data_IF_070730780047
#
_entry.id   IF_070730780047
#
_cell.length_a   1.000
_cell.length_b   1.000
_cell.length_c   1.000
_cell.angle_alpha   90.00
_cell.angle_beta   90.00
_cell.angle_gamma   90.00
#
_symmetry.space_group_name_H-M   'P 1'
#
loop_
_entity.id
_entity.type
_entity.pdbx_description
1 polymer ?
#
# COMPACT_ATOMS: atom_id res chain seq x y z
N UNK A 1 29.80 -4.01 6.45
CA UNK A 1 30.94 -3.03 6.76
C UNK A 1 30.88 -2.25 8.24
N UNK A 2 29.91 -2.15 8.88
CA UNK A 2 30.47 -0.74 10.27
C UNK A 2 29.70 -2.47 11.64
N UNK A 3 29.74 -3.15 10.94
CA UNK A 3 28.77 -4.46 12.02
C UNK A 3 27.19 -4.06 11.96
N UNK A 4 26.70 -3.71 11.47
CA UNK A 4 25.16 -3.88 10.77
C UNK A 4 24.52 -4.65 9.71
N UNK A 5 23.85 -5.38 10.08
CA UNK A 5 23.17 -6.47 8.78
C UNK A 5 22.62 -5.15 7.70
N UNK A 6 22.98 -4.71 7.04
CA UNK A 6 22.25 -4.10 5.89
C UNK A 6 21.69 -4.99 5.00
N UNK A 7 20.60 -4.34 4.43
CA UNK A 7 19.57 -5.36 3.38
C UNK A 7 20.23 -4.73 1.64
N UNK A 8 21.06 -5.89 1.40
CA UNK A 8 21.02 -5.63 -0.46
C UNK A 8 19.93 -5.79 -0.98
N UNK A 9 19.25 -4.75 -1.75
CA UNK A 9 17.96 -4.48 -2.13
C UNK A 9 18.09 -4.79 -3.64
N UNK A 10 19.11 -4.49 -4.81
CA UNK A 10 18.89 -4.61 -5.59
C UNK A 10 20.03 -5.90 -6.04
N UNK A 11 20.34 -6.52 -5.07
CA UNK A 11 21.08 -7.87 -5.08
C UNK A 11 22.54 -7.65 -5.89
N UNK A 12 23.03 -6.83 -5.90
CA UNK A 12 24.29 -6.26 -6.26
C UNK A 12 25.98 -6.72 -5.64
N UNK A 13 25.48 -6.95 -4.42
CA UNK A 13 26.64 -7.62 -3.93
C UNK A 13 27.38 -6.12 -3.10
N UNK A 14 26.88 -4.88 -3.13
CA UNK A 14 27.36 -3.76 -2.72
C UNK A 14 26.21 -2.91 -1.85
N UNK A 15 26.83 -2.58 -0.70
CA UNK A 15 26.26 -1.15 -0.05
C UNK A 15 25.70 -0.20 -1.23
N UNK A 16 24.69 -0.05 -1.48
CA UNK A 16 24.36 1.42 -2.28
C UNK A 16 24.05 2.25 -1.37
N UNK A 17 23.81 3.74 -1.58
CA UNK A 17 23.34 4.90 -0.79
C UNK A 17 21.89 4.87 -0.44
N UNK A 18 21.02 4.64 -1.61
CA UNK A 18 19.81 3.95 -0.90
C UNK A 18 19.50 3.20 0.20
N UNK A 19 20.30 1.65 0.01
CA UNK A 19 20.13 1.22 0.89
C UNK A 19 20.82 1.37 2.62
N UNK A 20 21.49 2.44 2.28
CA UNK A 20 22.06 2.63 3.78
C UNK A 20 21.63 3.61 4.60
N UNK A 21 20.25 3.38 5.64
CA UNK A 21 19.07 4.05 6.71
C UNK A 21 20.12 5.65 7.48
N UNK A 22 21.35 5.39 7.23
CA UNK A 22 22.10 6.20 7.94
C UNK A 22 22.71 7.85 6.91
N UNK A 23 22.29 7.28 6.01
CA UNK A 23 22.38 8.50 4.47
C UNK A 23 21.46 9.70 4.83
N UNK A 24 21.44 10.52 3.95
CA UNK A 24 20.73 11.39 4.59
C UNK A 24 19.36 11.26 3.54
N UNK A 25 18.01 11.61 3.72
CA UNK A 25 16.98 11.72 3.07
C UNK A 25 17.24 11.72 1.51
N UNK A 26 17.65 12.87 1.18
CA UNK A 26 18.19 13.52 -0.33
C UNK A 26 18.74 12.84 -1.05
N UNK A 27 20.40 11.95 -0.13
CA UNK A 27 21.08 11.17 -0.94
C UNK A 27 20.64 9.79 -1.35
N UNK A 28 19.93 9.31 -0.68
CA UNK A 28 18.96 8.03 -0.60
C UNK A 28 17.72 8.26 -1.66
N UNK A 29 17.07 9.42 -1.74
CA UNK A 29 16.09 9.73 -2.72
C UNK A 29 16.80 10.00 -4.71
N UNK A 30 17.64 10.89 -4.40
CA UNK A 30 18.67 10.95 -5.89
C UNK A 30 19.30 9.63 -6.02
N UNK A 31 20.21 9.00 -5.28
CA UNK A 31 20.53 7.50 -5.45
C UNK A 31 19.70 6.90 -6.03
N UNK A 32 18.85 6.34 -5.47
CA UNK A 32 17.57 5.70 -6.04
C UNK A 32 16.86 6.09 -7.35
N UNK A 33 16.67 7.24 -7.48
CA UNK A 33 16.04 7.90 -8.61
C UNK A 33 17.38 7.60 -9.94
N UNK A 34 18.39 8.20 -9.56
CA UNK A 34 19.67 7.69 -10.63
C UNK A 34 19.66 6.31 -11.00
N UNK A 35 19.03 5.62 -10.49
CA UNK A 35 19.20 3.77 -10.64
C UNK A 35 17.89 3.40 -11.30
N UNK A 36 16.61 4.20 -11.25
CA UNK A 36 15.72 3.75 -11.49
C UNK A 36 15.14 4.01 -13.53
N UNK A 37 14.63 3.11 -13.78
CA UNK A 37 14.45 3.51 -15.41
C UNK A 37 12.95 4.39 -15.36
N UNK A 38 12.80 4.64 -16.41
CA UNK A 38 11.97 5.61 -17.14
C UNK A 38 10.82 4.85 -16.74
N UNK A 39 10.51 3.06 -17.41
CA UNK A 39 9.33 3.07 -16.46
C UNK A 39 8.73 2.32 -14.97
N UNK A 40 10.11 2.31 -14.40
CA UNK A 40 9.80 2.16 -12.78
C UNK A 40 9.78 3.41 -12.75
N UNK A 41 10.25 4.61 -12.90
CA UNK A 41 9.79 5.95 -12.50
C UNK A 41 8.72 6.53 -12.88
N UNK A 42 7.81 6.13 -13.84
CA UNK A 42 6.27 6.13 -14.15
C UNK A 42 5.69 5.49 -13.33
N UNK A 43 6.20 4.06 -12.92
CA UNK A 43 5.39 2.98 -12.39
C UNK A 43 4.85 3.90 -10.70
N UNK A 44 6.11 4.57 -10.30
CA UNK A 44 6.08 4.87 -9.00
C UNK A 44 5.19 6.28 -8.46
N UNK A 45 4.50 6.88 -9.91
CA UNK A 45 4.24 8.08 -9.97
C UNK A 45 2.32 7.99 -10.12
N UNK A 46 2.46 6.33 -10.09
CA UNK A 46 0.32 5.84 -9.79
C UNK A 46 0.50 5.79 -8.46
N UNK A 47 -0.57 6.29 -8.22
CA UNK A 47 -1.12 6.14 -7.07
C UNK A 47 -2.85 5.28 -7.42
N UNK A 48 -2.32 3.27 -7.14
CA UNK A 48 -3.79 3.11 -7.40
C UNK A 48 -4.58 1.90 -7.04
N UNK A 49 -6.11 1.41 -7.12
CA UNK A 49 -6.30 0.02 -5.92
C UNK A 49 -5.77 -1.12 -6.26
N UNK A 50 -5.12 -1.80 -5.06
CA UNK A 50 -5.04 -3.12 -5.65
C UNK A 50 -5.89 -3.54 -4.90
N UNK A 51 -6.02 -5.15 -5.28
CA UNK A 51 -7.18 -6.11 -4.67
C UNK A 51 -6.73 -6.94 -3.75
N UNK A 52 -7.61 -7.64 -3.26
CA UNK A 52 -7.25 -8.76 -2.08
C UNK A 52 -7.95 -9.36 -2.14
N UNK A 53 -7.87 -11.15 -2.14
CA UNK A 53 -8.49 -11.90 -2.44
C UNK A 53 -9.08 -12.23 -1.22
N UNK A 54 -10.28 -13.25 -1.35
CA UNK A 54 -10.95 -13.41 0.42
C UNK A 54 -10.36 -14.07 1.49
N UNK A 55 -9.37 -14.72 1.05
CA UNK A 55 -8.56 -15.88 1.67
C UNK A 55 -7.15 -15.26 2.00
N UNK A 56 -6.45 -13.47 2.16
CA UNK A 56 -5.81 -13.20 2.01
C UNK A 56 -4.31 -13.62 1.13
N UNK A 57 -4.65 -14.32 -0.14
CA UNK A 57 -3.60 -14.67 -1.09
C UNK A 57 -3.82 -12.82 -1.94
N UNK A 58 -2.46 -12.70 -2.97
CA UNK A 58 -2.64 -11.79 -3.83
C UNK A 58 -3.27 -12.35 -4.93
N UNK A 59 -4.00 -11.35 -5.76
CA UNK A 59 -4.94 -11.41 -6.40
C UNK A 59 -4.12 -11.60 -7.55
N UNK A 60 -4.38 -12.55 -8.12
CA UNK A 60 -3.05 -12.83 -9.30
C UNK A 60 -4.34 -12.47 -11.03
N UNK A 61 -5.44 -12.91 -11.39
CA UNK A 61 -6.11 -12.90 -12.20
C UNK A 61 -7.10 -12.11 -11.26
N UNK A 62 -8.06 -11.14 -12.05
CA UNK A 62 -9.40 -10.41 -12.23
C UNK A 62 -10.47 -11.29 -11.56
N UNK A 63 -11.16 -11.44 -10.63
CA UNK A 63 -12.60 -12.37 -10.31
C UNK A 63 -13.60 -11.66 -11.70
N UNK A 64 -14.03 -12.64 -12.25
CA UNK A 64 -15.09 -12.49 -13.44
C UNK A 64 -16.42 -12.30 -12.51
N UNK A 65 -16.48 -13.17 -11.81
CA UNK A 65 -17.95 -12.62 -10.49
C UNK A 65 -18.13 -10.83 -9.98
N UNK A 66 -16.80 -10.53 -10.09
CA UNK A 66 -17.19 -9.52 -9.32
C UNK A 66 -16.79 -8.07 -10.71
N UNK A 67 -17.15 -7.37 -10.88
CA UNK A 67 -17.17 -6.53 -12.23
C UNK A 67 -16.44 -5.31 -11.45
N UNK A 68 -15.94 -5.06 -10.08
CA UNK A 68 -14.90 -4.13 -9.72
C UNK A 68 -13.25 -4.98 -10.11
N UNK A 69 -14.12 -5.90 -9.69
CA UNK A 69 -12.44 -7.03 -9.45
C UNK A 69 -11.64 -7.55 -11.42
N UNK A 70 -12.90 -7.16 -12.06
CA UNK A 70 -12.23 -6.74 -13.38
C UNK A 70 -11.80 -5.81 -14.21
N UNK A 71 -12.23 -4.17 -13.58
CA UNK A 71 -11.82 -3.09 -13.61
C UNK A 71 -10.92 -2.76 -13.34
N UNK A 72 -10.33 -3.75 -12.01
CA UNK A 72 -9.39 -3.59 -11.16
C UNK A 72 -7.96 -4.01 -11.59
N UNK A 73 -8.59 -5.22 -12.53
CA UNK A 73 -7.05 -5.88 -13.21
C UNK A 73 -6.35 -6.70 -12.11
N UNK A 74 -5.64 -7.26 -12.81
CA UNK A 74 -4.40 -8.47 -11.74
C UNK A 74 -3.25 -7.24 -10.98
N UNK A 75 -3.05 -8.13 -9.38
CA UNK A 75 -2.47 -6.74 -8.62
C UNK A 75 -1.08 -7.16 -9.20
N UNK A 76 -0.56 -8.74 -9.67
CA UNK A 76 1.26 -8.87 -10.16
C UNK A 76 0.92 -8.32 -11.06
N UNK A 77 0.07 -8.09 -12.15
CA UNK A 77 0.35 -6.97 -13.26
C UNK A 77 0.80 -5.93 -12.83
N UNK A 78 0.28 -4.99 -11.80
CA UNK A 78 0.09 -3.79 -11.17
C UNK A 78 1.91 -3.72 -10.97
N UNK A 79 1.84 -4.90 -9.91
CA UNK A 79 3.45 -4.69 -9.34
C UNK A 79 4.45 -5.41 -10.23
N UNK A 80 4.61 -6.27 -11.21
CA UNK A 80 5.17 -6.73 -11.52
C UNK A 80 5.78 -5.71 -12.88
N UNK A 81 4.74 -5.88 -13.70
CA UNK A 81 4.25 -5.73 -15.12
C UNK A 81 4.90 -3.93 -14.77
N UNK A 82 3.74 -3.04 -14.61
CA UNK A 82 3.47 -1.81 -14.32
C UNK A 82 4.76 -0.72 -13.62
N UNK A 83 5.29 -1.61 -12.76
CA UNK A 83 6.37 -1.21 -11.72
C UNK A 83 5.58 0.08 -10.82
N UNK A 84 4.39 -0.28 -10.57
CA UNK A 84 3.75 0.55 -9.60
C UNK A 84 3.89 0.04 -8.48
N UNK A 85 4.42 1.14 -7.29
CA UNK A 85 4.05 0.61 -5.46
C UNK A 85 3.50 1.30 -5.01
N UNK A 86 2.47 2.18 -4.97
CA UNK A 86 2.13 2.81 -4.30
C UNK A 86 0.35 2.71 -4.54
N UNK A 87 -0.41 1.94 -3.39
CA UNK A 87 -1.98 1.84 -3.55
C UNK A 87 -2.86 2.00 -2.62
N UNK A 88 -4.28 2.06 -2.54
CA UNK A 88 -4.87 1.87 -1.84
C UNK A 88 -5.72 0.79 -2.13
N UNK A 89 -5.97 -0.43 -0.95
CA UNK A 89 -6.99 -1.34 -0.94
C UNK A 89 -8.23 -1.24 -1.50
N UNK A 90 -8.86 -2.33 -1.80
CA UNK A 90 -10.02 -2.08 -2.17
C UNK A 90 -11.18 -3.41 -1.30
N UNK A 91 -10.07 -3.95 -0.10
CA UNK A 91 -10.66 -4.70 0.52
C UNK A 91 -10.35 -4.83 1.94
N UNK A 92 -10.92 -5.32 2.89
CA UNK A 92 -10.56 -5.61 4.24
C UNK A 92 -11.46 -7.02 4.57
N UNK A 93 -10.32 -7.46 5.08
CA UNK A 93 -10.88 -9.03 6.06
C UNK A 93 -10.12 -8.68 7.26
N UNK A 94 -10.25 -9.93 7.96
CA UNK A 94 -9.55 -10.11 9.11
C UNK A 94 -7.78 -9.41 9.37
N UNK A 95 -7.92 -9.14 10.61
CA UNK A 95 -6.14 -8.93 10.57
C UNK A 95 -5.13 -10.15 9.86
N UNK A 96 -5.51 -11.03 10.25
CA UNK A 96 -4.59 -12.78 9.98
C UNK A 96 -4.33 -12.87 8.23
N UNK A 97 -5.46 -11.97 8.15
CA UNK A 97 -6.02 -12.07 6.12
C UNK A 97 -4.84 -10.87 5.50
N UNK A 98 -4.74 -10.12 6.52
CA UNK A 98 -4.31 -8.45 5.95
C UNK A 98 -3.09 -8.85 5.96
N UNK A 99 -2.49 -9.55 6.76
CA UNK A 99 -1.04 -9.36 6.92
C UNK A 99 -0.44 -10.25 6.13
N UNK A 100 -1.25 -11.36 5.89
CA UNK A 100 -0.56 -12.62 5.16
C UNK A 100 -0.76 -11.65 3.82
N UNK A 101 -1.70 -10.76 3.13
CA UNK A 101 -1.00 -10.52 1.96
C UNK A 101 -0.46 -9.15 1.62
N UNK A 102 -0.50 -8.42 2.59
CA UNK A 102 0.75 -7.33 3.03
C UNK A 102 2.05 -7.98 2.95
N UNK A 103 2.70 -9.06 3.78
CA UNK A 103 3.59 -9.19 3.70
C UNK A 103 3.85 -10.35 2.32
N UNK A 104 3.07 -11.32 1.30
CA UNK A 104 3.06 -11.81 0.39
C UNK A 104 3.43 -10.37 -0.65
N UNK A 105 2.61 -8.94 -0.81
CA UNK A 105 3.16 -8.09 -2.10
C UNK A 105 4.29 -7.69 -1.70
N UNK A 106 4.87 -7.57 -0.33
CA UNK A 106 6.51 -6.54 -0.27
C UNK A 106 7.35 -7.61 -0.32
N UNK A 107 6.84 -9.00 -0.30
CA UNK A 107 7.26 -10.01 -0.97
C UNK A 107 7.98 -10.29 -2.36
N UNK A 108 6.68 -9.62 -3.28
CA UNK A 108 6.96 -9.26 -4.47
C UNK A 108 7.87 -8.35 -4.91
N UNK A 109 7.62 -6.99 -4.04
CA UNK A 109 8.90 -6.22 -3.90
C UNK A 109 9.75 -6.07 -4.24
N UNK A 110 10.39 -6.85 -2.63
CA UNK A 110 11.71 -7.21 -2.56
C UNK A 110 12.47 -8.28 -4.02
N UNK A 111 11.81 -8.69 -4.51
CA UNK A 111 12.11 -9.36 -5.98
C UNK A 111 12.61 -8.78 -7.03
N UNK A 112 11.86 -7.44 -7.07
CA UNK A 112 12.02 -6.42 -8.12
C UNK A 112 13.09 -6.26 -7.82
N UNK A 113 13.76 -5.71 -8.95
CA UNK A 113 15.17 -4.75 -9.43
C UNK A 113 16.05 -3.91 -8.83
N UNK A 114 15.31 -3.25 -7.34
CA UNK A 114 15.29 -1.81 -6.52
C UNK A 114 14.61 -2.74 -5.60
N UNK A 115 13.82 -3.44 -5.22
CA UNK A 115 13.21 -4.10 -4.23
C UNK A 115 12.57 -2.74 -3.10
N UNK A 116 12.02 -1.55 -3.86
CA UNK A 116 11.44 -0.67 -3.62
C UNK A 116 9.89 -1.32 -2.84
N UNK A 117 9.61 -0.89 -1.41
CA UNK A 117 8.96 -1.55 -0.84
C UNK A 117 7.40 -1.19 -1.79
N UNK A 118 6.33 -1.44 -1.46
CA UNK A 118 5.26 -1.08 -1.24
C UNK A 118 4.64 -0.06 -0.43
N UNK A 119 4.21 0.57 -0.75
CA UNK A 119 3.13 1.52 0.19
C UNK A 119 1.51 1.39 -0.18
N UNK A 120 1.21 1.06 1.05
CA UNK A 120 -0.20 0.99 1.36
C UNK A 120 -1.08 2.08 1.60
N UNK A 121 -2.23 3.01 0.99
CA UNK A 121 -2.75 3.92 1.84
C UNK A 121 -4.15 3.27 1.91
N UNK A 122 -4.91 3.97 2.99
CA UNK A 122 -6.33 3.59 3.34
C UNK A 122 -7.11 5.00 3.29
N UNK A 123 -8.69 5.00 2.86
CA UNK A 123 -8.85 6.09 3.14
C UNK A 123 -9.77 5.70 4.32
N UNK A 124 -9.77 6.74 5.18
CA UNK A 124 -9.43 6.61 7.16
C UNK A 124 -11.33 6.85 7.40
N UNK A 125 -12.10 6.41 6.39
CA UNK A 125 -13.54 6.55 6.65
C UNK A 125 -13.77 5.34 7.87
N UNK A 126 -13.71 5.59 8.71
CA UNK A 126 -13.99 4.48 9.81
C UNK A 126 -15.90 4.47 9.96
N UNK A 127 -16.16 2.78 9.92
CA UNK A 127 -17.79 3.09 9.97
C UNK A 127 -18.48 3.51 9.03
N UNK A 128 -17.85 3.88 7.55
CA UNK A 128 -18.89 4.16 6.58
C UNK A 128 -19.32 2.64 5.90
N UNK A 129 -21.13 2.40 5.50
CA UNK A 129 -21.28 1.14 5.25
C UNK A 129 -20.69 1.30 3.52
N UNK A 130 -21.05 -0.24 3.34
CA UNK A 130 -20.50 -0.44 1.70
C UNK A 130 -21.64 0.34 0.87
N UNK A 131 -21.01 0.88 -0.03
CA UNK A 131 -21.40 1.54 -1.11
C UNK A 131 -21.00 1.46 -2.47
N UNK A 132 -21.82 0.52 -2.93
CA UNK A 132 -21.45 -0.19 -4.88
C UNK A 132 -20.68 0.83 -4.97
N UNK A 133 -19.34 0.90 -5.51
CA UNK A 133 -18.33 2.00 -6.62
C UNK A 133 -18.11 3.09 -5.71
N UNK A 134 -18.63 3.22 -4.43
CA UNK A 134 -18.31 4.42 -3.83
C UNK A 134 -17.13 3.95 -2.09
N UNK A 135 -17.89 2.93 -1.77
CA UNK A 135 -16.78 2.94 -0.52
C UNK A 135 -16.64 1.34 -0.62
N UNK A 136 -16.13 0.59 0.36
CA UNK A 136 -15.66 -0.68 1.13
C UNK A 136 -15.97 -1.08 2.13
N UNK A 137 -16.55 -2.31 2.36
CA UNK A 137 -17.16 -2.72 3.76
C UNK A 137 -15.92 -2.82 4.53
N UNK A 138 -15.62 -2.24 5.41
CA UNK A 138 -14.72 -2.29 6.33
C UNK A 138 -15.15 -2.90 7.56
N UNK A 139 -15.56 -3.89 8.06
CA UNK A 139 -15.73 -4.93 9.37
C UNK A 139 -15.06 -4.56 10.42
N UNK A 140 -13.62 -4.61 9.99
CA UNK A 140 -12.54 -4.93 11.00
C UNK A 140 -11.82 -3.58 11.65
N UNK A 141 -12.56 -2.42 10.79
CA UNK A 141 -11.83 -1.40 11.57
C UNK A 141 -12.40 -0.27 12.48
N UNK A 142 -11.83 0.18 13.53
CA UNK A 142 -12.88 0.87 14.10
C UNK A 142 -14.11 1.68 14.03
N UNK A 143 -15.13 1.74 14.60
CA UNK A 143 -15.95 2.26 13.68
C UNK A 143 -16.81 3.69 14.34
N UNK A 144 -16.65 4.60 14.01
CA UNK A 144 -16.78 5.98 14.43
C UNK A 144 -17.74 6.59 13.95
N UNK A 145 -18.32 7.39 13.94
CA UNK A 145 -19.28 8.19 13.60
C UNK A 145 -19.43 9.00 12.07
N UNK A 146 -20.20 9.03 11.19
CA UNK A 146 -20.22 9.75 10.09
C UNK A 146 -19.66 11.25 10.57
N UNK A 147 -19.26 11.90 8.92
CA UNK A 147 -18.94 12.99 9.62
C UNK A 147 -20.19 13.85 9.78
N UNK A 148 -21.25 13.67 9.66
CA UNK A 148 -22.44 14.08 9.76
C UNK A 148 -22.23 14.08 11.66
N UNK A 149 -22.77 12.56 11.66
CA UNK A 149 -22.82 12.29 13.16
C UNK A 149 -21.40 12.80 14.36
N UNK A 150 -20.40 12.84 13.49
CA UNK A 150 -19.28 13.97 14.19
C UNK A 150 -19.33 14.89 14.38
N UNK A 151 -20.38 15.85 13.07
CA UNK A 151 -20.60 17.17 13.40
C UNK A 151 -21.87 17.44 14.49
N UNK A 152 -22.54 16.46 14.39
CA UNK A 152 -23.73 16.63 15.56
C UNK A 152 -23.45 16.67 16.78
N UNK A 153 -22.45 16.01 17.09
CA UNK A 153 -21.76 16.13 18.60
C UNK A 153 -21.32 17.71 19.33
N UNK A 154 -21.08 18.30 18.31
CA UNK A 154 -20.40 19.73 18.36
C UNK A 154 -19.67 19.80 19.40
N UNK A 155 -18.71 18.80 19.41
CA UNK A 155 -17.37 18.38 20.44
C UNK A 155 -16.25 18.46 19.23
N UNK A 156 -15.57 19.58 18.80
CA UNK A 156 -14.26 19.66 17.92
C UNK A 156 -13.17 19.12 18.69
N UNK A 157 -12.94 18.81 20.05
CA UNK A 157 -11.94 18.13 20.60
C UNK A 157 -12.22 16.52 20.39
N UNK A 158 -13.50 16.05 20.35
CA UNK A 158 -13.51 15.21 19.70
C UNK A 158 -13.05 14.23 18.14
N UNK A 159 -13.49 15.13 17.42
CA UNK A 159 -13.28 14.94 16.31
C UNK A 159 -11.51 15.40 15.60
N UNK A 160 -11.10 16.45 16.85
CA UNK A 160 -9.39 16.55 16.71
C UNK A 160 -8.84 15.65 17.27
N UNK A 161 -9.36 14.31 18.25
CA UNK A 161 -8.68 13.36 18.79
C UNK A 161 -8.96 12.39 17.90
N UNK A 162 -10.08 12.41 16.80
CA UNK A 162 -10.47 11.07 15.99
C UNK A 162 -9.28 11.26 14.73
N UNK A 163 -8.66 12.38 14.57
CA UNK A 163 -7.98 13.25 13.51
C UNK A 163 -6.87 12.32 13.84
N UNK A 164 -6.50 12.77 14.88
CA UNK A 164 -4.75 11.97 15.37
C UNK A 164 -4.84 10.54 15.28
N UNK A 165 -6.03 9.77 15.42
CA UNK A 165 -5.99 8.62 15.54
C UNK A 165 -5.76 7.84 14.28
N UNK A 166 -6.64 8.48 13.44
CA UNK A 166 -6.73 8.11 11.68
C UNK A 166 -5.47 8.37 10.81
#
# INVERSE_FOLDING_TARGET
>A
IDGHNHRDLNKNGILDVYENPNESIHDIVENLISQMTIEEKSGAMFFNMIGVNEDGSIMEQPNFSDPFSFLMGSSLEKLVIKKMNHFNTRASYDKEKMLSWYNAIQKVAERSRLGIPITIASDPRHGVPETFGASIYTPYFSKWPSALGMGATRDSLLVYEHAKIV
#
